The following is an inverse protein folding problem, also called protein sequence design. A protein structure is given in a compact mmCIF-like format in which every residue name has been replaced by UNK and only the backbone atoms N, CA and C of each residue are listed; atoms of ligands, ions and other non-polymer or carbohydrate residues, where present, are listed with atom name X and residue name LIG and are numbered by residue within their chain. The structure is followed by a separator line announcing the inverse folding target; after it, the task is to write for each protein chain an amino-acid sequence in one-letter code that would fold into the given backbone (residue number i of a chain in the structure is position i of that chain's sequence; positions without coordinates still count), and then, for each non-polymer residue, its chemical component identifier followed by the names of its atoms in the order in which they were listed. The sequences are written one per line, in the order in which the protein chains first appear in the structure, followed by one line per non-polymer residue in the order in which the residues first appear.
data_IF_120433033680
#
_entry.id   IF_120433033680
#
_cell.length_a   1.000
_cell.length_b   1.000
_cell.length_c   1.000
_cell.angle_alpha   90.00
_cell.angle_beta   90.00
_cell.angle_gamma   90.00
#
_symmetry.space_group_name_H-M   'P 1'
#
loop_
_entity.id
_entity.type
_entity.pdbx_description
1 polymer ?
#
# COMPACT_ATOMS: atom_id res chain seq x y z
N UNK A 1 1.25 1.51 -17.72
CA UNK A 1 0.19 0.92 -16.95
C UNK A 1 0.30 0.09 -16.14
N UNK A 2 0.23 -0.21 -14.69
CA UNK A 2 0.42 -0.64 -14.23
C UNK A 2 -0.54 -2.23 -14.16
N UNK A 3 -0.07 -3.05 -13.29
CA UNK A 3 -0.79 -4.55 -13.85
C UNK A 3 -0.97 -5.42 -12.51
N UNK A 4 -1.86 -6.06 -12.09
CA UNK A 4 -1.80 -6.83 -10.52
C UNK A 4 -0.08 -7.07 -10.60
N UNK A 5 0.46 -7.85 -11.68
CA UNK A 5 1.42 -9.01 -10.96
C UNK A 5 2.53 -7.75 -10.76
N UNK A 6 3.11 -7.04 -11.33
CA UNK A 6 3.95 -5.57 -11.33
C UNK A 6 3.43 -4.78 -9.67
N UNK A 7 2.31 -5.06 -9.63
CA UNK A 7 2.10 -4.00 -8.05
C UNK A 7 2.65 -5.14 -6.98
N UNK A 8 2.09 -6.57 -7.33
CA UNK A 8 2.83 -7.42 -6.39
C UNK A 8 4.10 -7.85 -6.38
N UNK A 9 4.82 -7.44 -7.53
CA UNK A 9 6.11 -8.01 -7.06
C UNK A 9 6.75 -6.82 -6.93
N UNK A 10 6.18 -5.60 -6.97
CA UNK A 10 6.58 -4.04 -6.06
C UNK A 10 6.56 -4.30 -4.52
N UNK A 11 5.88 -5.06 -3.91
CA UNK A 11 5.43 -5.06 -2.21
C UNK A 11 6.08 -6.27 -2.47
N UNK A 12 6.15 -7.41 -2.83
CA UNK A 12 7.40 -8.66 -2.21
C UNK A 12 8.54 -7.85 -2.46
N UNK A 13 9.14 -7.36 -3.14
CA UNK A 13 10.35 -7.10 -3.04
C UNK A 13 11.02 -6.08 -1.62
N UNK A 14 9.97 -5.61 -0.96
CA UNK A 14 10.36 -4.89 0.20
C UNK A 14 10.25 -5.86 1.44
N UNK A 15 11.24 -5.42 2.63
CA UNK A 15 11.94 -6.44 3.74
C UNK A 15 11.12 -7.16 4.31
N UNK A 16 10.93 -8.57 4.53
CA UNK A 16 10.38 -9.71 5.06
C UNK A 16 8.74 -9.39 4.91
N UNK A 17 8.14 -9.35 3.37
CA UNK A 17 7.00 -9.56 3.43
C UNK A 17 6.86 -10.51 3.10
N UNK A 18 5.81 -10.84 3.79
CA UNK A 18 4.63 -12.39 3.20
C UNK A 18 3.52 -12.29 2.64
N UNK A 19 3.45 -12.83 1.40
CA UNK A 19 1.76 -12.72 0.81
C UNK A 19 1.21 -13.76 1.45
N UNK A 20 -0.46 -13.20 1.91
CA UNK A 20 -1.43 -14.10 2.21
C UNK A 20 -2.34 -13.76 0.98
N UNK A 21 -3.22 -14.77 0.82
CA UNK A 21 -4.67 -14.51 0.14
C UNK A 21 -6.07 -14.48 1.00
N UNK A 22 -6.50 -13.55 1.01
CA UNK A 22 -7.79 -13.30 1.72
C UNK A 22 -8.79 -12.92 1.14
N UNK A 23 -10.08 -13.71 1.29
CA UNK A 23 -10.83 -13.12 0.18
C UNK A 23 -10.56 -13.45 -0.99
N UNK A 24 -9.91 -14.34 -2.05
CA UNK A 24 -9.39 -14.18 -3.45
C UNK A 24 -8.44 -12.89 -3.29
N UNK A 25 -8.22 -12.02 -2.45
CA UNK A 25 -7.39 -10.58 -2.61
C UNK A 25 -5.85 -10.66 -2.11
N UNK A 26 -5.12 -10.52 -3.09
CA UNK A 26 -4.10 -10.90 -2.30
C UNK A 26 -3.29 -9.72 -1.08
N UNK A 27 -3.12 -10.16 -0.45
CA UNK A 27 -2.66 -9.07 1.61
C UNK A 27 -0.98 -9.31 1.30
N UNK A 28 -0.79 -8.41 1.90
CA UNK A 28 0.66 -8.36 1.66
C UNK A 28 1.02 -7.79 3.81
N UNK A 29 2.01 -8.36 4.23
CA UNK A 29 2.44 -8.11 5.31
C UNK A 29 3.87 -7.89 6.00
N UNK A 30 3.74 -7.54 7.11
CA UNK A 30 5.32 -7.21 7.71
C UNK A 30 5.38 -7.63 8.85
N UNK A 31 5.60 -8.38 9.55
CA UNK A 31 6.06 -8.73 11.12
C UNK A 31 4.53 -9.04 11.66
N UNK A 32 3.65 -9.69 10.77
CA UNK A 32 2.42 -10.05 11.03
C UNK A 32 1.23 -9.11 11.33
N UNK A 33 1.89 -7.75 10.04
CA UNK A 33 1.33 -6.73 10.25
C UNK A 33 0.48 -6.28 8.56
N UNK A 34 -0.72 -6.38 8.47
CA UNK A 34 -1.23 -5.89 6.94
C UNK A 34 -0.78 -4.40 6.56
N UNK A 35 0.07 -4.45 5.53
CA UNK A 35 0.05 -2.66 4.86
C UNK A 35 -0.18 -2.61 3.59
N UNK A 36 -0.56 -3.72 2.71
CA UNK A 36 -0.75 -3.87 1.66
C UNK A 36 -2.09 -4.44 0.86
N UNK A 37 -3.41 -4.80 0.28
CA UNK A 37 -3.66 -5.38 -0.22
C UNK A 37 -4.09 -4.95 -1.66
N UNK A 38 -4.33 -6.14 -2.58
CA UNK A 38 -4.97 -5.86 -3.88
C UNK A 38 -6.34 -6.40 -3.95
N UNK A 39 -6.96 -5.47 -4.49
CA UNK A 39 -8.48 -5.93 -4.65
C UNK A 39 -8.62 -5.84 -6.94
N UNK A 40 -8.12 -7.12 -7.05
CA UNK A 40 -8.04 -6.93 -8.75
C UNK A 40 -9.20 -6.96 -9.27
N UNK A 41 -10.39 -6.95 -9.37
CA UNK A 41 -11.77 -7.03 -9.58
C UNK A 41 -11.65 -5.48 -9.95
N UNK A 42 -11.77 -4.43 -9.24
CA UNK A 42 -11.34 -2.99 -9.10
C UNK A 42 -10.34 -2.17 -9.54
N UNK A 43 -8.94 -3.04 -9.59
CA UNK A 43 -7.42 -3.04 -10.22
C UNK A 43 -7.11 -1.82 -9.36
N UNK A 44 -7.34 -1.99 -7.90
CA UNK A 44 -7.52 -1.16 -6.89
C UNK A 44 -6.03 -2.10 -5.97
N UNK A 45 -5.04 -0.76 -5.01
CA UNK A 45 -4.35 -1.56 -4.60
C UNK A 45 -4.57 -0.23 -3.13
N UNK A 46 -4.59 -1.21 -2.02
CA UNK A 46 -5.04 -0.75 -0.68
C UNK A 46 -3.78 -0.32 -0.19
N UNK A 47 -3.46 0.49 0.82
CA UNK A 47 -2.16 0.89 1.31
C UNK A 47 -2.40 1.60 3.02
N UNK A 48 -1.99 1.12 3.58
CA UNK A 48 -1.94 1.96 5.27
C UNK A 48 -1.15 3.05 5.09
N UNK A 49 -1.60 4.54 5.74
CA UNK A 49 -1.39 5.78 5.50
C UNK A 49 -1.63 6.17 6.64
N UNK A 50 -0.64 7.19 7.38
CA UNK A 50 -1.17 8.23 8.17
C UNK A 50 -2.07 8.87 7.58
N UNK A 51 -3.37 9.10 8.72
CA UNK A 51 -4.49 10.18 8.23
C UNK A 51 -3.96 11.50 7.42
N UNK A 52 -3.10 12.27 8.49
CA UNK A 52 -2.43 13.10 7.22
C UNK A 52 -2.08 12.79 6.15
N UNK A 53 -1.25 12.18 5.50
CA UNK A 53 -0.86 11.72 4.15
C UNK A 53 -2.07 11.32 3.66
N UNK A 54 -3.16 10.28 4.31
CA UNK A 54 -4.25 10.14 3.42
C UNK A 54 -5.16 11.25 3.09
N UNK A 55 -5.54 12.08 3.59
CA UNK A 55 -6.21 13.37 3.64
C UNK A 55 -5.20 14.01 2.47
N UNK A 56 -3.83 14.42 2.69
CA UNK A 56 -2.99 15.54 1.46
C UNK A 56 -3.00 14.74 -0.06
N UNK A 57 -2.97 13.13 0.04
CA UNK A 57 -3.42 12.52 -1.52
C UNK A 57 -4.06 12.46 -1.61
N UNK A 58 -5.91 12.50 -1.37
CA UNK A 58 -6.83 12.98 -1.39
C UNK A 58 -6.96 13.97 -2.30
N UNK A 59 -6.32 15.52 -1.44
CA UNK A 59 -6.64 16.38 -1.39
C UNK A 59 -6.15 16.76 -2.58
N UNK A 60 -5.19 15.87 -3.17
CA UNK A 60 -4.48 16.42 -4.47
C UNK A 60 -5.02 15.55 -5.65
N UNK A 61 -5.14 14.50 -5.57
CA UNK A 61 -6.00 13.74 -6.68
C UNK A 61 -7.12 12.93 -6.20
N UNK A 62 -7.96 13.13 -6.18
CA UNK A 62 -9.32 12.50 -5.48
C UNK A 62 -10.04 11.58 -6.58
N UNK A 63 -9.01 11.05 -7.94
CA UNK A 63 -10.01 10.52 -8.90
C UNK A 63 -8.89 8.99 -8.93
N UNK A 64 -7.95 9.46 -8.24
CA UNK A 64 -6.73 8.23 -8.01
C UNK A 64 -6.77 7.62 -6.71
N UNK A 65 -6.94 8.44 -5.72
CA UNK A 65 -6.92 8.04 -4.20
C UNK A 65 -8.07 8.20 -3.50
N UNK A 66 -8.77 7.50 -2.85
CA UNK A 66 -10.00 7.70 -1.80
C UNK A 66 -9.50 6.82 -0.65
N UNK A 67 -10.61 7.13 0.56
CA UNK A 67 -10.62 6.54 1.85
C UNK A 67 -11.22 5.36 1.44
N UNK A 68 -10.42 4.08 2.49
CA UNK A 68 -11.95 2.98 2.58
C UNK A 68 -12.90 3.16 3.51
N UNK A 69 -13.55 2.56 3.06
CA UNK A 69 -15.11 3.28 3.96
C UNK A 69 -15.30 2.52 5.45
N UNK A 70 -15.46 3.79 5.93
CA UNK A 70 -16.26 2.89 7.56
C UNK A 70 -14.54 3.19 8.19
N UNK A 71 -14.19 2.31 9.12
CA UNK A 71 -13.17 2.67 10.45
C UNK A 71 -11.35 2.39 9.59
N UNK A 72 -11.31 1.51 8.85
CA UNK A 72 -10.53 1.17 8.06
C UNK A 72 -10.19 2.56 7.75
N UNK A 73 -11.11 2.98 7.11
CA UNK A 73 -10.30 4.51 6.09
C UNK A 73 -10.26 5.64 7.29
N UNK A 74 -10.69 5.34 8.16
CA UNK A 74 -10.25 6.52 9.50
C UNK A 74 -9.00 6.38 10.06
N UNK A 75 -8.90 5.21 9.79
CA UNK A 75 -7.34 4.69 10.64
C UNK A 75 -6.08 4.98 9.08
N UNK A 76 -6.32 5.72 7.94
CA UNK A 76 -5.49 6.08 7.05
C UNK A 76 -5.52 4.76 5.94
N UNK A 77 -6.28 3.63 5.84
CA UNK A 77 -6.06 2.73 4.66
C UNK A 77 -6.77 3.52 3.74
N UNK A 78 -6.05 3.77 2.45
CA UNK A 78 -6.19 4.19 1.11
C UNK A 78 -6.54 3.83 0.42
N UNK A 79 -7.54 3.63 -0.95
CA UNK A 79 -7.72 3.33 -2.06
C UNK A 79 -6.70 4.19 -3.06
N UNK A 80 -5.64 3.33 -3.55
CA UNK A 80 -5.19 3.93 -5.20
C UNK A 80 -5.61 3.01 -6.48
N UNK A 81 -6.53 4.07 -7.41
CA UNK A 81 -6.02 3.27 -8.35
C UNK A 81 -5.12 3.04 -9.27
N UNK A 82 -4.46 1.96 -9.43
CA UNK A 82 -2.99 1.74 -9.77
C UNK A 82 -2.93 1.63 -11.20
N UNK A 83 -3.74 2.21 -12.08
CA UNK A 83 -3.77 2.17 -13.44
C UNK A 83 -3.57 3.25 -13.51
N UNK A 84 -3.69 4.67 -12.34
CA UNK A 84 -3.25 5.77 -13.11
C UNK A 84 -2.05 6.40 -12.26
N UNK A 85 -0.86 5.54 -11.48
CA UNK A 85 0.17 5.18 -11.05
C UNK A 85 0.77 4.76 -11.78
N UNK A 86 2.38 5.59 -11.91
CA UNK A 86 3.78 4.95 -12.30
C UNK A 86 4.17 3.85 -11.88
N UNK A 87 5.45 3.20 -11.99
CA UNK A 87 5.75 2.06 -11.01
C UNK A 87 6.44 2.89 -9.92
N UNK A 88 7.03 3.95 -9.93
CA UNK A 88 7.91 4.24 -9.42
C UNK A 88 7.10 5.30 -8.14
N UNK A 89 5.88 5.65 -8.88
CA UNK A 89 4.76 5.90 -7.95
C UNK A 89 4.17 5.14 -6.86
N UNK A 90 3.97 3.78 -7.34
CA UNK A 90 3.65 2.92 -6.70
C UNK A 90 4.34 2.29 -5.85
N UNK A 91 5.65 2.12 -6.77
CA UNK A 91 6.94 1.42 -5.29
C UNK A 91 6.69 2.94 -3.73
N UNK A 92 6.65 4.53 -3.95
CA UNK A 92 6.70 4.95 -3.24
C UNK A 92 5.79 4.58 -2.17
N UNK A 93 4.94 4.72 -2.37
CA UNK A 93 3.56 4.82 -1.66
C UNK A 93 3.49 3.17 -1.04
N UNK A 94 3.84 2.12 -1.37
CA UNK A 94 4.50 0.77 -1.31
C UNK A 94 5.07 0.57 0.01
N UNK A 95 6.34 1.24 -0.08
CA UNK A 95 7.44 2.00 0.75
C UNK A 95 6.75 2.62 1.71
N UNK A 96 6.27 3.29 2.02
CA UNK A 96 5.40 4.95 2.93
C UNK A 96 4.77 3.64 3.55
N UNK A 97 3.51 2.58 3.65
CA UNK A 97 2.90 2.32 3.91
C UNK A 97 3.64 1.11 4.69
N UNK A 98 4.98 0.73 4.22
CA UNK A 98 5.72 -0.65 4.88
C UNK A 98 6.34 0.07 6.43
N UNK A 99 7.12 1.68 5.50
CA UNK A 99 7.58 2.04 7.02
C UNK A 99 6.66 2.36 7.75
N UNK A 100 5.44 2.97 8.24
CA UNK A 100 4.20 2.68 8.90
C UNK A 100 4.51 1.81 9.64
N UNK A 101 4.53 0.73 8.83
CA UNK A 101 3.50 -0.49 9.65
C UNK A 101 4.63 -1.63 10.38
N UNK A 102 6.16 -1.24 9.45
CA UNK A 102 7.04 -2.04 9.33
C UNK A 102 7.72 -1.74 11.63
N UNK A 103 8.32 -2.93 12.05
CA UNK A 103 9.49 -2.66 13.61
C UNK A 103 10.49 -1.67 13.27
N UNK A 104 10.62 -0.79 13.87
CA UNK A 104 11.96 0.13 13.82
C UNK A 104 12.90 -0.48 13.36
N UNK A 105 13.38 -1.73 13.94
CA UNK A 105 14.14 -1.92 13.25
C UNK A 105 14.65 -2.63 12.13
N UNK A 106 13.42 -2.82 11.18
CA UNK A 106 13.26 -3.69 9.75
C UNK A 106 13.57 -2.23 8.78
N UNK A 107 12.62 -0.80 9.92
CA UNK A 107 12.74 0.31 9.03
C UNK A 107 14.06 1.14 8.80
N UNK A 108 14.75 0.56 9.84
CA UNK A 108 16.16 0.94 9.74
C UNK A 108 17.06 1.15 8.81
N UNK A 109 17.00 -0.58 8.64
CA UNK A 109 17.43 -1.71 7.27
C UNK A 109 17.04 -0.91 6.18
N UNK A 110 16.19 -0.52 6.26
CA UNK A 110 15.63 0.42 4.45
C UNK A 110 16.24 1.50 4.12
N UNK A 111 16.79 2.02 5.18
CA UNK A 111 17.04 3.36 5.01
C UNK A 111 18.17 3.52 5.01
N UNK A 112 18.81 2.68 5.16
CA UNK A 112 20.69 1.99 5.23
C UNK A 112 21.09 2.05 3.85
N UNK A 113 21.95 3.02 3.50
CA UNK A 113 22.65 2.80 1.99
C UNK A 113 23.71 1.85 1.96
#
# INVERSE_FOLDING_TARGET
MLDEQTVRNLALALPQVEEHTHWQRPAFRVNNKLFATIWPLQQQLVIRLSPADQTQLIGQDSITFSAVAGKWGQQGYTIAQYDNLSEEECHCLLRQSWLLTAPKRLAAQLNKK
#
